data_IF_264649005768
#
_entry.id   IF_264649005768
#
_cell.length_a   1.000
_cell.length_b   1.000
_cell.length_c   1.000
_cell.angle_alpha   90.00
_cell.angle_beta   90.00
_cell.angle_gamma   90.00
#
_symmetry.space_group_name_H-M   'P 1'
#
loop_
_entity.id
_entity.type
_entity.pdbx_description
1 polymer ?
#
# COMPACT_ATOMS: atom_id res chain seq x y z
N UNK A 1 -7.86 20.84 -5.46
CA UNK A 1 -7.06 19.44 -6.19
C UNK A 1 -7.61 18.23 -5.60
N UNK A 2 -8.80 17.63 -5.61
CA UNK A 2 -8.58 16.64 -5.12
C UNK A 2 -8.63 15.56 -6.08
N UNK A 3 -8.19 15.09 -7.18
CA UNK A 3 -8.12 14.42 -8.44
C UNK A 3 -7.06 13.23 -8.12
N UNK A 4 -5.99 13.55 -7.71
CA UNK A 4 -4.71 12.88 -7.50
C UNK A 4 -4.52 11.98 -6.32
N UNK A 5 -5.33 11.96 -5.42
CA UNK A 5 -5.41 11.04 -3.38
C UNK A 5 -6.22 10.26 -4.31
N UNK A 6 -7.27 10.13 -4.88
CA UNK A 6 -8.06 9.02 -5.61
C UNK A 6 -7.58 7.86 -6.90
N UNK A 7 -6.91 8.54 -7.50
CA UNK A 7 -5.90 7.72 -8.26
C UNK A 7 -5.12 6.76 -7.38
N UNK A 8 -4.42 7.35 -6.19
CA UNK A 8 -3.51 6.17 -5.47
C UNK A 8 -4.21 5.12 -5.14
N UNK A 9 -5.39 5.91 -4.64
CA UNK A 9 -6.11 4.68 -3.86
C UNK A 9 -6.62 3.76 -4.33
N UNK A 10 -7.27 3.77 -5.83
CA UNK A 10 -7.63 3.17 -6.79
C UNK A 10 -7.07 2.30 -7.28
N UNK A 11 -5.03 2.91 -7.33
CA UNK A 11 -4.03 1.79 -7.99
C UNK A 11 -3.75 1.18 -6.66
N UNK A 12 -3.55 1.50 -5.39
CA UNK A 12 -3.37 0.50 -4.45
C UNK A 12 -4.33 -0.36 -4.17
N UNK A 13 -5.69 -0.17 -4.23
CA UNK A 13 -6.85 -1.19 -4.20
C UNK A 13 -7.02 -2.14 -5.15
N UNK A 14 -6.55 -1.83 -6.23
CA UNK A 14 -6.50 -2.56 -7.47
C UNK A 14 -5.64 -3.89 -7.50
N UNK A 15 -4.32 -3.69 -6.05
CA UNK A 15 -3.27 -4.72 -6.23
C UNK A 15 -3.42 -5.79 -5.53
N UNK A 16 -3.36 -7.57 -6.97
CA UNK A 16 -3.57 -8.71 -6.22
C UNK A 16 -2.77 -8.93 -5.12
N UNK A 17 -2.84 -9.97 -4.32
CA UNK A 17 -2.22 -10.46 -2.86
C UNK A 17 -0.80 -10.76 -3.58
N UNK A 18 0.30 -10.69 -3.42
CA UNK A 18 1.86 -10.54 -3.67
C UNK A 18 2.23 -9.99 -4.78
N UNK A 19 1.64 -8.87 -5.11
CA UNK A 19 1.64 -8.00 -6.01
C UNK A 19 2.63 -7.01 -5.09
N UNK A 20 3.60 -6.45 -5.89
CA UNK A 20 4.65 -5.76 -5.71
C UNK A 20 4.83 -4.14 -6.18
N UNK A 21 4.74 -3.01 -5.84
CA UNK A 21 4.68 -2.08 -6.41
C UNK A 21 5.66 -1.15 -5.89
N UNK A 22 6.68 -0.25 -6.66
CA UNK A 22 7.56 0.67 -6.75
C UNK A 22 7.39 2.47 -6.42
N UNK A 23 7.44 3.27 -5.53
CA UNK A 23 6.83 4.09 -5.38
C UNK A 23 8.39 4.79 -4.99
N UNK A 24 8.54 6.64 -5.34
CA UNK A 24 9.35 6.97 -5.30
C UNK A 24 9.38 7.75 -3.88
N UNK A 25 10.75 7.96 -3.38
CA UNK A 25 10.63 8.50 -2.28
C UNK A 25 9.22 9.88 -1.71
N UNK A 26 9.52 10.64 -2.59
CA UNK A 26 8.63 11.95 -2.75
C UNK A 26 7.17 11.40 -2.61
N UNK A 27 6.50 10.24 -2.44
CA UNK A 27 5.41 9.49 -2.62
C UNK A 27 5.25 8.94 -1.63
N UNK A 28 6.09 8.98 -0.30
CA UNK A 28 5.94 8.50 1.16
C UNK A 28 4.49 8.83 1.96
N UNK A 29 4.62 10.42 1.73
CA UNK A 29 3.88 10.64 2.93
C UNK A 29 2.34 10.46 1.90
N UNK A 30 1.96 10.29 0.55
CA UNK A 30 0.54 9.87 0.46
C UNK A 30 0.53 8.32 0.27
N UNK A 31 1.36 7.58 -0.05
CA UNK A 31 1.14 5.90 -0.26
C UNK A 31 1.15 5.13 1.20
N UNK A 32 2.07 5.71 2.00
CA UNK A 32 1.73 5.44 3.57
C UNK A 32 0.46 5.67 4.02
N UNK A 33 -0.22 6.67 4.29
CA UNK A 33 -1.56 6.89 5.04
C UNK A 33 -2.50 6.31 3.54
N UNK A 34 -1.99 6.13 2.91
CA UNK A 34 -3.52 5.43 1.29
C UNK A 34 -3.69 4.10 2.03
N UNK A 35 -2.34 3.62 2.20
CA UNK A 35 -2.48 2.04 2.37
C UNK A 35 -3.06 1.65 4.11
N UNK A 36 -2.72 2.35 4.97
CA UNK A 36 -3.35 2.24 6.25
C UNK A 36 -4.74 2.54 6.25
N UNK A 37 -5.57 3.47 5.33
CA UNK A 37 -6.78 3.98 5.58
C UNK A 37 -7.51 2.61 4.72
N UNK A 38 -6.71 2.08 3.51
CA UNK A 38 -7.33 0.61 2.83
C UNK A 38 -7.27 -0.39 4.00
N UNK A 39 -6.67 -0.54 4.81
CA UNK A 39 -6.48 -1.85 5.81
C UNK A 39 -7.65 -1.61 7.17
N UNK A 40 -8.04 -0.14 7.18
CA UNK A 40 -8.95 0.14 8.47
C UNK A 40 -10.36 0.24 7.67
N UNK A 41 -10.52 0.71 5.84
CA UNK A 41 -11.75 0.74 5.49
C UNK A 41 -12.14 -0.42 4.75
N UNK A 42 -11.29 -1.18 4.17
CA UNK A 42 -11.20 -2.01 3.13
C UNK A 42 -10.86 -3.58 3.77
N UNK A 43 -10.10 -3.65 5.37
CA UNK A 43 -9.27 -5.03 5.27
C UNK A 43 -8.09 -5.52 4.10
N UNK A 44 -7.45 -4.16 3.88
CA UNK A 44 -6.59 -4.54 2.16
C UNK A 44 -5.07 -4.32 2.79
N UNK A 45 -4.05 -5.42 3.65
CA UNK A 45 -3.28 -5.38 3.95
C UNK A 45 -1.90 -4.99 3.58
N UNK A 46 -1.00 -4.31 3.53
CA UNK A 46 -0.13 -3.77 3.07
C UNK A 46 1.52 -4.16 3.72
N UNK A 47 2.43 -4.97 3.22
CA UNK A 47 3.60 -4.65 3.52
C UNK A 47 4.64 -3.16 3.08
N UNK A 48 5.45 -1.96 3.98
CA UNK A 48 6.23 -1.54 3.21
C UNK A 48 7.63 -1.39 3.57
N UNK A 49 8.56 -1.93 2.26
CA UNK A 49 9.92 -1.38 2.51
C UNK A 49 10.45 -0.51 1.80
N UNK A 50 11.67 -0.21 2.55
CA UNK A 50 12.44 0.94 2.15
C UNK A 50 13.44 0.00 1.39
N UNK A 51 13.92 0.72 -0.04
CA UNK A 51 15.03 0.30 -0.89
C UNK A 51 15.59 1.35 -1.28
N UNK A 52 16.47 2.39 -0.64
CA UNK A 52 17.10 3.46 -0.57
C UNK A 52 16.35 4.65 -0.86
N UNK A 53 16.36 5.30 -2.30
CA UNK A 53 15.49 6.23 -2.58
C UNK A 53 13.86 5.71 -2.84
N UNK A 54 13.37 4.57 -2.69
CA UNK A 54 12.10 3.93 -3.28
C UNK A 54 11.42 3.25 -2.06
N UNK A 55 10.08 3.37 -2.03
CA UNK A 55 9.51 2.79 -1.38
C UNK A 55 8.70 1.46 -2.01
N UNK A 56 9.13 0.72 -1.03
CA UNK A 56 7.89 -0.84 -1.92
C UNK A 56 7.15 -0.98 -1.05
N UNK A 57 5.99 -1.28 -1.60
CA UNK A 57 4.91 -2.15 -1.69
C UNK A 57 4.52 -3.09 -1.72
N UNK A 58 3.82 -4.30 -0.70
CA UNK A 58 3.34 -5.40 -1.25
C UNK A 58 2.33 -5.81 -0.68
N UNK A 59 1.16 -5.99 -1.62
CA UNK A 59 -0.12 -6.62 -1.22
C UNK A 59 0.11 -8.03 -0.39
N UNK A 60 -0.45 -8.17 1.17
CA UNK A 60 -0.83 -9.23 1.78
C UNK A 60 -1.78 -10.23 1.68
N UNK A 61 -1.42 -11.15 1.46
CA UNK A 61 -2.78 -11.55 1.67
C UNK A 61 -3.23 -12.05 2.80
N UNK A 62 -4.52 -11.91 2.94
CA UNK A 62 -5.16 -12.24 4.10
C UNK A 62 -4.70 -13.14 5.37
N UNK A 63 -4.31 -14.68 4.45
CA UNK A 63 -4.10 -15.71 5.12
C UNK A 63 -2.55 -15.26 6.06
N UNK A 64 -1.80 -14.36 5.56
CA UNK A 64 0.10 -14.08 5.88
C UNK A 64 -0.37 -13.34 6.99
N UNK A 65 -1.77 -12.69 8.07
CA UNK A 65 -1.51 -12.35 9.32
C UNK A 65 -1.83 -13.00 10.22
N UNK A 66 -2.24 -14.66 10.41
CA UNK A 66 -2.55 -14.88 11.17
C UNK A 66 -1.46 -15.79 12.33
N UNK A 67 -0.38 -15.31 10.74
CA UNK A 67 1.25 -15.86 11.97
C UNK A 67 1.97 -15.31 12.85
N UNK A 68 1.51 -13.42 12.40
CA UNK A 68 2.01 -12.30 12.89
C UNK A 68 1.65 -12.17 14.60
N UNK A 69 0.22 -12.94 14.75
CA UNK A 69 0.15 -12.97 16.64
C UNK A 69 0.58 -13.94 17.06
#
# INVERSE_FOLDING_TARGET
MRRKRNELTALLRGMQPGETMTFPRSKRNSVRPTCTNLKYDEGLLFTTETDKDNLIVTRLNNEQWDELE
#
